data_IF_702108454919
#
_entry.id   IF_702108454919
#
_cell.length_a   1.000
_cell.length_b   1.000
_cell.length_c   1.000
_cell.angle_alpha   90.00
_cell.angle_beta   90.00
_cell.angle_gamma   90.00
#
_symmetry.space_group_name_H-M   'P 1'
#
loop_
_entity.id
_entity.type
_entity.pdbx_description
1 polymer ?
#
# COMPACT_ATOMS: atom_id res chain seq x y z
N UNK A 1 28.37 -12.63 -3.85
CA UNK A 1 27.63 -13.63 -2.79
C UNK A 1 26.47 -14.26 -3.15
N UNK A 2 26.02 -15.26 -2.74
CA UNK A 2 24.46 -15.39 -2.37
C UNK A 2 23.84 -15.17 -1.40
N UNK A 3 22.77 -14.74 -1.23
CA UNK A 3 21.83 -14.95 -0.27
C UNK A 3 21.99 -16.22 0.38
N UNK A 4 21.66 -15.98 1.46
CA UNK A 4 21.16 -17.54 2.46
C UNK A 4 19.55 -17.02 3.02
N UNK A 5 19.23 -18.16 3.47
CA UNK A 5 17.61 -18.39 3.76
C UNK A 5 17.67 -17.85 4.67
N UNK A 6 18.42 -17.29 5.83
CA UNK A 6 18.64 -16.63 7.34
C UNK A 6 18.78 -15.21 7.22
N UNK A 7 19.36 -14.65 5.67
CA UNK A 7 19.12 -13.42 5.74
C UNK A 7 17.78 -13.17 4.76
N UNK A 8 17.20 -14.04 3.71
CA UNK A 8 15.70 -13.83 3.26
C UNK A 8 14.59 -13.87 4.76
N UNK A 9 14.85 -14.76 5.70
CA UNK A 9 13.85 -14.60 6.85
C UNK A 9 14.41 -13.07 7.47
N UNK A 10 15.14 -12.57 7.71
CA UNK A 10 15.97 -11.31 7.98
C UNK A 10 14.86 -10.39 7.18
N UNK A 11 15.00 -10.33 6.31
CA UNK A 11 14.70 -9.22 4.76
C UNK A 11 12.92 -9.84 5.22
N UNK A 12 12.48 -10.45 5.36
CA UNK A 12 10.63 -10.59 5.15
C UNK A 12 10.23 -9.82 6.70
N UNK A 13 10.97 -10.25 7.56
CA UNK A 13 11.44 -9.01 9.27
C UNK A 13 11.42 -8.18 8.53
N UNK A 14 12.03 -7.21 8.02
CA UNK A 14 12.08 -5.96 8.02
C UNK A 14 11.31 -5.58 7.32
N UNK A 15 10.67 -6.02 6.13
CA UNK A 15 9.51 -5.87 5.23
C UNK A 15 8.41 -5.91 6.08
N UNK A 16 8.15 -6.65 6.66
CA UNK A 16 6.75 -6.47 7.79
C UNK A 16 7.26 -5.43 8.17
N UNK A 17 7.87 -5.07 9.18
CA UNK A 17 8.25 -3.84 10.04
C UNK A 17 8.37 -2.34 9.27
N UNK A 18 8.67 -2.49 7.31
CA UNK A 18 8.03 -1.34 6.91
C UNK A 18 6.73 -0.94 6.49
N UNK A 19 6.19 -2.62 6.40
CA UNK A 19 4.62 -2.30 6.22
C UNK A 19 4.06 -1.68 7.66
N UNK A 20 4.33 -2.12 8.74
CA UNK A 20 3.44 -2.31 10.34
C UNK A 20 3.65 -0.82 10.88
N UNK A 21 4.89 -0.27 10.60
CA UNK A 21 5.46 1.10 11.59
C UNK A 21 4.96 2.06 10.88
N UNK A 22 4.77 2.39 9.77
CA UNK A 22 4.12 3.39 9.14
C UNK A 22 2.32 3.23 9.06
N UNK A 23 1.92 2.10 9.35
CA UNK A 23 0.93 2.26 9.62
C UNK A 23 0.11 2.84 11.57
N UNK A 24 1.49 2.14 12.48
CA UNK A 24 1.60 2.41 14.19
C UNK A 24 1.67 4.14 12.96
N UNK A 25 2.87 4.89 13.05
CA UNK A 25 2.93 6.05 12.68
C UNK A 25 1.64 7.06 12.42
N UNK A 26 0.51 6.50 11.49
CA UNK A 26 -0.16 7.19 11.01
C UNK A 26 -1.25 7.79 12.55
N UNK A 27 -1.43 6.38 13.08
CA UNK A 27 -2.78 6.30 14.04
C UNK A 27 -2.04 7.37 15.40
N UNK A 28 -0.42 7.61 15.33
CA UNK A 28 -0.17 8.36 16.52
C UNK A 28 0.23 10.01 16.06
N UNK A 29 0.33 10.05 14.74
CA UNK A 29 0.24 11.24 13.96
C UNK A 29 -1.07 12.27 14.15
N UNK A 30 -1.81 11.19 14.04
CA UNK A 30 -3.24 11.36 13.91
C UNK A 30 -3.67 11.91 15.91
N UNK A 31 -3.21 11.46 16.64
CA UNK A 31 -3.37 12.05 17.68
C UNK A 31 -2.88 13.01 18.31
N UNK A 32 -1.65 13.07 17.94
CA UNK A 32 -0.83 14.55 17.77
C UNK A 32 -0.89 15.78 17.34
N UNK A 33 -1.88 15.68 16.50
CA UNK A 33 -2.38 16.49 15.39
C UNK A 33 -1.84 16.76 14.67
N UNK A 34 -0.75 16.50 14.12
CA UNK A 34 0.77 16.45 12.91
C UNK A 34 0.28 16.67 11.81
N UNK A 35 -1.48 16.18 11.23
CA UNK A 35 -1.42 16.95 10.18
C UNK A 35 -1.98 18.07 9.80
N UNK A 36 -2.20 18.27 7.98
CA UNK A 36 -2.43 19.52 8.31
C UNK A 36 -4.11 19.91 8.42
N UNK A 37 -4.50 21.40 7.50
CA UNK A 37 -6.06 21.30 7.97
C UNK A 37 -6.98 20.88 7.23
N UNK A 38 -6.38 19.49 6.43
CA UNK A 38 -7.36 18.47 5.75
C UNK A 38 -6.91 17.50 6.30
N UNK A 39 -7.26 16.47 7.25
CA UNK A 39 -6.16 15.84 8.07
C UNK A 39 -7.08 14.42 7.01
N UNK A 40 -8.12 14.58 6.71
CA UNK A 40 -8.37 13.34 5.74
C UNK A 40 -7.91 13.10 4.40
N UNK A 41 -7.27 14.30 3.56
CA UNK A 41 -6.73 14.19 2.42
C UNK A 41 -5.17 14.07 3.00
N UNK A 42 -4.58 14.28 4.01
CA UNK A 42 -3.33 14.04 4.19
C UNK A 42 -3.09 12.65 4.41
N UNK A 43 -4.13 12.00 4.94
CA UNK A 43 -4.19 10.52 5.42
C UNK A 43 -3.94 9.67 4.02
N UNK A 44 -5.29 10.05 3.46
CA UNK A 44 -5.65 9.61 1.93
C UNK A 44 -4.26 9.43 0.90
N UNK A 45 -3.60 10.41 0.69
CA UNK A 45 -2.15 10.81 0.18
C UNK A 45 -1.21 9.49 0.58
N UNK A 46 -1.43 9.47 1.69
CA UNK A 46 -0.36 8.74 2.72
C UNK A 46 -0.30 7.59 2.31
N UNK A 47 -1.51 6.94 2.80
CA UNK A 47 -1.92 5.38 2.47
C UNK A 47 -1.83 5.14 0.51
N UNK A 48 -1.86 6.10 -0.01
CA UNK A 48 -1.55 6.03 -1.75
C UNK A 48 -0.41 5.58 -1.51
N UNK A 49 0.23 6.63 -1.18
CA UNK A 49 1.85 6.75 -1.91
C UNK A 49 2.46 5.30 -0.95
N UNK A 50 1.97 5.18 0.29
CA UNK A 50 2.66 3.69 0.71
C UNK A 50 2.28 2.70 -0.35
N UNK A 51 0.61 2.03 -0.67
CA UNK A 51 0.45 0.80 -1.56
C UNK A 51 1.11 1.10 -2.77
N UNK A 52 1.58 2.41 -3.49
CA UNK A 52 2.44 2.70 -4.64
C UNK A 52 3.85 2.47 -4.34
N UNK A 53 4.25 2.47 -3.33
CA UNK A 53 6.29 1.82 -3.02
C UNK A 53 5.99 0.59 -2.82
N UNK A 54 4.92 -0.11 -2.16
CA UNK A 54 4.75 -1.35 -1.86
C UNK A 54 4.46 -1.91 -3.49
N UNK A 55 3.81 -1.92 -3.99
CA UNK A 55 3.19 -2.00 -5.59
C UNK A 55 4.73 -2.21 -6.46
N UNK A 56 5.95 -0.82 -6.56
CA UNK A 56 6.77 -0.68 -7.06
C UNK A 56 7.65 -1.76 -6.54
N UNK A 57 8.17 -1.90 -5.32
CA UNK A 57 8.86 -2.62 -4.46
C UNK A 57 8.60 -4.26 -5.35
N UNK A 58 7.33 -4.28 -5.28
CA UNK A 58 7.23 -5.95 -5.90
C UNK A 58 7.62 -6.23 -7.04
N UNK A 59 7.40 -5.30 -7.87
CA UNK A 59 8.10 -5.25 -9.57
C UNK A 59 9.01 -5.28 -9.55
N UNK A 60 10.30 -4.57 -8.17
CA UNK A 60 11.07 -4.35 -8.66
C UNK A 60 12.02 -5.77 -8.48
N UNK A 61 11.58 -6.52 -7.30
CA UNK A 61 11.89 -8.01 -6.96
C UNK A 61 11.90 -8.91 -8.24
N UNK A 62 11.98 -9.20 -9.40
CA UNK A 62 11.89 -9.47 -10.47
C UNK A 62 13.19 -9.56 -11.30
N UNK A 63 13.22 -7.85 -11.74
CA UNK A 63 14.63 -7.52 -12.45
C UNK A 63 15.35 -7.83 -11.14
N UNK A 64 15.51 -7.55 -10.06
CA UNK A 64 16.43 -7.58 -9.11
C UNK A 64 16.75 -8.93 -8.59
N UNK A 65 15.99 -9.98 -8.45
CA UNK A 65 16.32 -11.23 -8.23
C UNK A 65 17.34 -11.80 -9.69
N UNK A 66 16.83 -11.62 -11.07
CA UNK A 66 17.75 -11.55 -12.01
C UNK A 66 18.80 -11.32 -12.66
N UNK A 67 18.75 -9.78 -12.31
CA UNK A 67 19.88 -9.06 -12.68
C UNK A 67 20.89 -9.47 -11.41
N UNK A 68 20.84 -9.28 -10.17
CA UNK A 68 21.33 -9.22 -9.05
C UNK A 68 22.46 -10.89 -8.74
N UNK A 69 21.91 -12.11 -10.16
CA UNK A 69 21.80 -13.18 -9.70
C UNK A 69 21.55 -13.84 -8.30
N UNK A 70 20.36 -13.09 -7.75
CA UNK A 70 19.87 -13.51 -6.51
C UNK A 70 18.43 -14.46 -6.45
N UNK A 71 18.25 -15.58 -6.58
CA UNK A 71 16.90 -16.46 -7.35
C UNK A 71 15.79 -16.24 -5.79
N UNK A 72 16.90 -15.97 -4.53
CA UNK A 72 15.94 -16.36 -3.08
C UNK A 72 15.15 -15.03 -3.12
N UNK A 73 15.64 -14.41 -3.34
CA UNK A 73 14.60 -12.49 -3.62
C UNK A 73 13.14 -12.57 -3.64
N UNK A 74 13.27 -13.54 -4.78
CA UNK A 74 11.82 -13.69 -5.54
C UNK A 74 10.83 -14.89 -4.33
N UNK A 75 11.33 -15.13 -2.99
CA UNK A 75 10.74 -15.40 -1.96
C UNK A 75 9.92 -14.39 -1.08
N UNK A 76 10.24 -13.17 -1.20
CA UNK A 76 9.80 -11.63 -0.84
C UNK A 76 8.68 -11.26 -1.74
N UNK A 77 8.21 -11.59 -3.27
CA UNK A 77 7.51 -10.99 -4.29
C UNK A 77 6.29 -10.87 -3.02
N UNK A 78 5.76 -12.14 -2.59
CA UNK A 78 4.33 -12.44 -2.66
C UNK A 78 4.21 -11.48 -1.20
N UNK A 79 5.08 -11.37 0.02
CA UNK A 79 4.73 -10.59 1.16
C UNK A 79 4.64 -9.07 0.53
N UNK A 80 5.59 -8.54 0.01
CA UNK A 80 5.22 -7.33 -0.82
C UNK A 80 3.89 -6.87 -1.71
N UNK A 81 3.26 -7.74 -1.91
CA UNK A 81 2.23 -7.74 -2.51
C UNK A 81 1.14 -7.88 -1.42
N UNK A 82 1.10 -8.60 -0.61
CA UNK A 82 0.10 -8.39 0.27
C UNK A 82 0.06 -7.57 1.42
N UNK A 83 1.52 -6.84 1.18
CA UNK A 83 1.37 -5.13 1.90
C UNK A 83 0.96 -4.09 1.25
N UNK A 84 1.56 -4.33 -0.46
CA UNK A 84 0.66 -3.28 -1.26
C UNK A 84 -0.89 -3.67 -1.21
N UNK A 85 -1.89 -4.69 -1.10
CA UNK A 85 -3.01 -4.51 -1.01
C UNK A 85 -3.29 -4.06 0.68
N UNK A 86 -2.93 -4.56 1.36
CA UNK A 86 -3.31 -3.86 2.29
C UNK A 86 -3.74 -2.60 2.41
N UNK A 87 -2.49 -1.86 1.98
CA UNK A 87 -2.13 -0.08 1.93
C UNK A 87 -3.36 0.03 1.29
N UNK A 88 -3.37 -0.58 -0.40
CA UNK A 88 -4.43 -0.01 -1.37
C UNK A 88 -5.73 -0.30 -0.62
N UNK A 89 -5.86 -1.39 -0.13
CA UNK A 89 -7.25 -1.49 0.76
C UNK A 89 -7.67 -0.34 1.92
N UNK A 90 -6.75 0.06 2.81
CA UNK A 90 -6.45 1.04 3.73
C UNK A 90 -7.05 2.46 2.61
N UNK A 91 -6.11 2.39 1.44
CA UNK A 91 -6.15 3.84 0.85
C UNK A 91 -7.84 4.13 0.26
N UNK A 92 -8.64 2.70 0.05
CA UNK A 92 -9.76 2.50 -0.67
C UNK A 92 -11.15 3.28 0.79
N UNK A 93 -10.60 3.01 1.85
CA UNK A 93 -11.24 2.65 2.91
C UNK A 93 -11.28 3.65 3.05
N UNK A 94 -10.16 4.62 3.42
CA UNK A 94 -9.95 5.92 3.94
C UNK A 94 -10.82 7.47 3.02
N UNK A 95 -10.78 6.86 1.71
CA UNK A 95 -11.61 7.73 1.04
C UNK A 95 -13.35 7.60 1.27
N UNK A 96 -13.63 5.98 1.17
CA UNK A 96 -14.54 5.95 1.00
C UNK A 96 -15.56 6.62 2.44
N UNK A 97 -14.19 6.47 4.01
CA UNK A 97 -14.74 6.53 5.49
C UNK A 97 -14.66 8.58 5.48
N UNK A 98 -13.94 8.75 5.19
CA UNK A 98 -13.12 10.23 5.43
C UNK A 98 -13.24 10.95 4.70
N UNK A 99 -13.35 11.03 3.48
CA UNK A 99 -14.16 11.42 1.67
C UNK A 99 -15.06 11.75 1.87
N UNK A 100 -15.69 10.36 1.55
CA UNK A 100 -17.02 10.30 1.33
C UNK A 100 -17.85 10.53 2.91
N UNK A 101 -17.78 9.84 3.82
CA UNK A 101 -18.16 9.75 5.07
C UNK A 101 -19.38 8.64 4.61
N UNK A 102 -19.52 8.14 6.10
CA UNK A 102 -20.32 6.70 6.14
C UNK A 102 -21.64 7.25 5.67
N UNK A 103 -22.45 8.19 5.53
CA UNK A 103 -23.89 8.48 5.02
C UNK A 103 -23.90 8.14 3.39
N UNK A 104 -22.51 8.56 2.85
CA UNK A 104 -22.67 8.90 1.18
C UNK A 104 -21.96 7.72 0.92
N UNK A 105 -21.85 6.65 1.42
CA UNK A 105 -21.23 5.37 0.66
C UNK A 105 -21.62 5.24 -0.53
N UNK A 106 -23.28 5.53 -0.70
CA UNK A 106 -23.90 5.34 -1.90
C UNK A 106 -23.37 6.16 -3.46
N UNK A 107 -22.92 6.86 -2.79
CA UNK A 107 -22.37 8.59 -3.99
C UNK A 107 -20.91 7.68 -4.59
N UNK A 108 -19.79 6.88 -3.50
CA UNK A 108 -19.26 5.86 -4.30
C UNK A 108 -18.86 6.04 -5.92
N UNK A 109 -20.27 4.80 -6.44
CA UNK A 109 -20.49 4.23 -7.47
C UNK A 109 -20.37 5.62 -8.76
N UNK A 110 -21.04 6.82 -8.49
CA UNK A 110 -21.00 7.69 -9.19
C UNK A 110 -19.70 7.88 -9.05
N UNK A 111 -19.05 8.87 -8.08
CA UNK A 111 -18.05 9.58 -7.98
C UNK A 111 -16.58 8.59 -8.85
N UNK A 112 -17.10 7.29 -9.29
CA UNK A 112 -15.99 6.29 -9.83
C UNK A 112 -15.90 6.90 -11.58
N UNK A 113 -17.19 7.13 -11.91
CA UNK A 113 -17.73 7.34 -12.93
C UNK A 113 -17.01 8.45 -13.55
N UNK A 114 -17.82 9.85 -12.87
CA UNK A 114 -17.06 11.22 -12.97
C UNK A 114 -15.37 11.40 -12.97
N UNK A 115 -14.76 10.35 -12.00
CA UNK A 115 -13.52 10.77 -11.96
C UNK A 115 -12.81 9.68 -12.80
N UNK A 116 -11.92 9.77 -13.89
CA UNK A 116 -11.32 8.46 -14.39
C UNK A 116 -9.99 8.01 -13.60
N UNK A 117 -9.50 9.09 -12.87
CA UNK A 117 -8.63 8.71 -11.84
C UNK A 117 -8.82 7.29 -10.66
N UNK A 118 -10.01 7.56 -10.37
CA UNK A 118 -10.87 6.82 -9.39
C UNK A 118 -11.37 5.08 -9.48
N UNK A 119 -11.43 5.34 -11.41
CA UNK A 119 -11.67 4.35 -11.76
C UNK A 119 -10.50 3.29 -11.63
N UNK A 120 -9.51 4.15 -12.38
CA UNK A 120 -8.14 3.11 -12.12
C UNK A 120 -7.56 2.93 -11.00
N UNK A 121 -7.82 3.97 -10.10
CA UNK A 121 -7.91 2.92 -8.95
C UNK A 121 -8.13 1.85 -8.73
N UNK A 122 -9.65 1.51 -8.66
CA UNK A 122 -10.38 0.50 -8.01
C UNK A 122 -10.39 -0.91 -9.02
N UNK A 123 -9.98 -0.51 -10.69
CA UNK A 123 -9.81 -1.38 -11.54
C UNK A 123 -8.35 -1.85 -11.26
N UNK A 124 -7.20 -1.20 -10.85
CA UNK A 124 -5.89 -1.62 -10.00
C UNK A 124 -6.46 -2.64 -8.84
N UNK A 125 -7.39 -1.90 -7.86
CA UNK A 125 -7.14 -2.70 -6.49
C UNK A 125 -8.33 -3.93 -7.01
N UNK A 126 -8.95 -4.28 -7.53
CA UNK A 126 -9.62 -5.42 -7.93
C UNK A 126 -8.55 -6.38 -8.87
N UNK A 127 -7.82 -6.20 -9.74
CA UNK A 127 -6.61 -7.01 -10.10
C UNK A 127 -5.38 -7.39 -8.81
N UNK A 128 -5.34 -6.13 -8.01
CA UNK A 128 -4.98 -7.22 -6.71
C UNK A 128 -5.55 -7.68 -6.00
N UNK A 129 -7.11 -8.07 -5.93
CA UNK A 129 -7.41 -9.22 -5.19
C UNK A 129 -7.72 -10.15 -6.09
N UNK A 130 -7.90 -10.20 -7.40
CA UNK A 130 -8.14 -11.70 -7.85
C UNK A 130 -6.62 -12.54 -8.08
#
# INVERSE_FOLDING_TARGET
MRLTAKQITWLKVLLHLAGLLPFIWLFWAASQGQFSADPAKDIQHFTGRMALKFMLATLLVSPLARYAKQPLLIRTRRLLGLWCFAWATLHLTSYALLELGINNLALLGSELVTRPYLTLGIVSWLVLLA
#
